data_IF_594003351214
#
_entry.id   IF_594003351214
#
_cell.length_a   1.000
_cell.length_b   1.000
_cell.length_c   1.000
_cell.angle_alpha   90.00
_cell.angle_beta   90.00
_cell.angle_gamma   90.00
#
_symmetry.space_group_name_H-M   'P 1'
#
loop_
_entity.id
_entity.type
_entity.pdbx_description
1 polymer ?
#
# COMPACT_ATOMS: atom_id res chain seq x y z
N UNK A 1 -5.50 -1.19 8.76
CA UNK A 1 -5.13 -2.49 9.58
C UNK A 1 -5.54 -1.71 11.19
N UNK A 2 -5.91 -3.10 11.94
CA UNK A 2 -5.62 -2.94 13.67
C UNK A 2 -3.99 -2.33 13.71
N UNK A 3 -3.99 -1.45 14.96
CA UNK A 3 -3.08 -0.85 15.18
C UNK A 3 -2.76 -0.90 17.05
N UNK A 4 -3.56 -1.55 17.71
CA UNK A 4 -4.04 -1.74 19.22
C UNK A 4 -2.70 -2.56 19.41
N UNK A 5 -2.66 -2.96 20.84
CA UNK A 5 -1.74 -3.37 21.68
C UNK A 5 -1.99 -4.98 21.56
N UNK A 6 -2.79 -5.54 20.95
CA UNK A 6 -3.32 -7.26 20.62
C UNK A 6 -2.55 -7.49 19.46
N UNK A 7 -1.75 -6.73 18.14
CA UNK A 7 -1.50 -6.67 17.07
C UNK A 7 0.08 -6.93 17.88
N UNK A 8 0.40 -5.92 18.93
CA UNK A 8 1.61 -5.90 19.32
C UNK A 8 2.06 -7.35 19.78
N UNK A 9 0.99 -7.64 20.74
CA UNK A 9 0.66 -9.24 21.40
C UNK A 9 0.98 -10.34 20.62
N UNK A 10 0.42 -10.17 19.47
CA UNK A 10 0.21 -11.40 18.33
C UNK A 10 1.80 -11.29 17.77
N UNK A 11 2.31 -10.29 17.43
CA UNK A 11 3.33 -10.45 16.21
C UNK A 11 4.67 -10.95 17.45
N UNK A 12 4.84 -10.60 19.06
CA UNK A 12 5.52 -11.04 19.95
C UNK A 12 5.70 -12.40 20.20
N UNK A 13 3.96 -12.92 20.11
CA UNK A 13 4.09 -14.79 20.32
C UNK A 13 4.81 -15.20 19.16
N UNK A 14 4.92 -14.78 17.96
CA UNK A 14 5.18 -15.45 16.83
C UNK A 14 6.86 -15.20 16.65
N UNK A 15 7.47 -13.83 17.04
CA UNK A 15 8.55 -13.93 16.38
C UNK A 15 9.22 -13.50 17.63
N UNK A 16 11.04 -13.26 17.74
CA UNK A 16 11.44 -12.91 18.76
C UNK A 16 11.24 -11.49 19.10
N UNK A 17 11.41 -11.42 20.64
CA UNK A 17 11.05 -9.86 21.66
C UNK A 17 12.69 -8.80 20.69
N UNK A 18 13.59 -9.43 20.64
CA UNK A 18 14.67 -8.62 20.17
C UNK A 18 14.41 -8.26 18.61
N UNK A 19 13.51 -8.52 17.80
CA UNK A 19 12.96 -7.96 16.80
C UNK A 19 12.71 -6.39 17.11
N UNK A 20 12.76 -5.50 15.96
CA UNK A 20 12.81 -4.17 16.18
C UNK A 20 11.13 -3.97 16.08
N UNK A 21 10.37 -3.16 16.68
CA UNK A 21 9.18 -2.55 16.96
C UNK A 21 8.20 -2.86 15.29
N UNK A 22 8.76 -2.03 14.65
CA UNK A 22 8.07 -2.22 13.69
C UNK A 22 7.45 -3.03 12.65
N UNK A 23 8.85 -3.81 13.36
CA UNK A 23 8.62 -6.02 12.29
C UNK A 23 8.01 -6.89 12.71
N UNK A 24 7.62 -6.81 14.45
CA UNK A 24 6.60 -6.59 15.29
C UNK A 24 5.36 -6.67 14.89
N UNK A 25 4.82 -5.16 14.74
CA UNK A 25 3.31 -4.72 14.62
C UNK A 25 3.38 -5.46 13.00
N UNK A 26 4.01 -5.23 11.66
CA UNK A 26 3.98 -5.54 10.59
C UNK A 26 3.38 -7.16 10.84
N UNK A 27 4.44 -8.00 11.19
CA UNK A 27 3.80 -9.42 11.13
C UNK A 27 2.65 -9.85 12.24
N UNK A 28 2.86 -8.98 13.23
CA UNK A 28 1.15 -8.65 14.04
C UNK A 28 -0.21 -8.66 12.98
N UNK A 29 0.40 -8.06 12.25
CA UNK A 29 -1.20 -7.49 11.26
C UNK A 29 -1.53 -8.13 10.31
N UNK A 30 -0.49 -9.05 9.59
CA UNK A 30 -0.48 -10.05 8.81
C UNK A 30 -1.45 -11.03 9.43
N UNK A 31 -1.09 -11.18 10.86
CA UNK A 31 -1.68 -12.93 11.18
C UNK A 31 -2.65 -12.32 11.97
N UNK A 32 -3.24 -11.29 12.55
CA UNK A 32 -4.40 -10.51 12.79
C UNK A 32 -5.54 -10.72 11.45
N UNK A 33 -5.20 -10.01 10.25
CA UNK A 33 -5.94 -9.89 8.87
C UNK A 33 -5.73 -11.42 8.64
N UNK A 34 -4.87 -12.49 8.85
CA UNK A 34 -5.22 -13.97 8.30
C UNK A 34 -6.30 -14.41 9.51
N UNK A 35 -6.45 -14.63 10.88
CA UNK A 35 -7.25 -14.62 12.31
C UNK A 35 -8.58 -14.09 11.93
N UNK A 36 -8.93 -12.71 10.95
CA UNK A 36 -9.75 -12.11 11.50
C UNK A 36 -11.11 -13.22 10.19
N UNK A 37 -11.11 -14.39 10.21
CA UNK A 37 -12.09 -15.00 8.92
C UNK A 37 -12.96 -14.68 7.62
N UNK A 38 -11.90 -12.77 7.45
CA UNK A 38 -12.59 -12.19 6.89
C UNK A 38 -12.15 -12.25 5.07
N UNK A 39 -10.93 -13.21 4.64
CA UNK A 39 -10.00 -13.48 3.67
C UNK A 39 -10.18 -14.87 3.05
N UNK A 40 -10.17 -15.62 2.20
CA UNK A 40 -10.39 -16.95 1.83
C UNK A 40 -8.73 -17.03 1.67
N UNK A 41 -8.14 -17.93 2.42
CA UNK A 41 -6.78 -18.57 2.57
C UNK A 41 -6.20 -19.20 1.37
N UNK A 42 -7.26 -19.57 1.00
CA UNK A 42 -6.69 -20.73 -0.72
C UNK A 42 -6.32 -19.98 -1.30
N UNK A 43 -7.00 -18.62 -1.42
CA UNK A 43 -7.08 -17.52 -2.28
C UNK A 43 -6.22 -16.48 -2.27
N UNK A 44 -5.52 -16.59 -0.72
CA UNK A 44 -4.44 -14.93 -0.25
C UNK A 44 -2.94 -15.30 -0.44
N UNK A 45 -2.32 -13.87 -0.84
CA UNK A 45 -0.95 -14.35 -0.85
C UNK A 45 -0.99 -13.08 -0.25
N UNK A 46 0.51 -13.30 0.91
CA UNK A 46 0.89 -11.89 1.20
C UNK A 46 2.12 -11.35 0.24
N UNK A 47 1.95 -9.75 0.40
CA UNK A 47 2.88 -9.13 -0.38
C UNK A 47 3.59 -7.84 0.81
N UNK A 48 5.04 -7.85 0.87
CA UNK A 48 5.81 -7.34 1.33
C UNK A 48 7.13 -6.65 1.08
N UNK A 49 7.35 -5.30 0.97
CA UNK A 49 8.36 -4.51 0.86
C UNK A 49 9.71 -4.90 1.75
N UNK A 50 10.88 -5.07 0.63
CA UNK A 50 12.12 -4.77 1.32
C UNK A 50 13.15 -3.72 0.94
N UNK A 51 13.60 -3.27 1.72
CA UNK A 51 14.17 -1.98 1.46
C UNK A 51 15.77 -2.77 1.50
N UNK A 52 16.50 -2.80 0.24
CA UNK A 52 17.98 -3.55 0.65
C UNK A 52 19.03 -3.21 1.22
N UNK A 53 18.84 -2.31 1.91
CA UNK A 53 20.06 -2.09 2.83
C UNK A 53 20.39 -2.44 3.97
N UNK A 54 21.35 -1.87 4.82
CA UNK A 54 21.98 -2.19 6.15
C UNK A 54 20.64 -2.43 7.10
N UNK A 55 19.50 -1.64 7.30
CA UNK A 55 18.72 -2.20 7.84
C UNK A 55 17.79 -3.33 8.34
N UNK A 56 17.50 -4.15 9.17
CA UNK A 56 16.70 -4.66 9.75
C UNK A 56 15.78 -5.40 8.94
N UNK A 57 15.05 -4.37 7.78
CA UNK A 57 13.87 -4.51 7.60
C UNK A 57 14.18 -5.51 6.23
N UNK A 58 15.42 -5.82 5.74
CA UNK A 58 15.66 -6.78 4.68
C UNK A 58 15.77 -7.65 5.41
N UNK A 59 15.50 -8.36 6.30
CA UNK A 59 15.15 -9.92 6.63
C UNK A 59 13.23 -9.89 7.49
N UNK A 60 12.43 -8.75 7.03
CA UNK A 60 11.49 -8.79 7.71
C UNK A 60 10.43 -10.41 7.17
N UNK A 61 10.96 -10.52 5.58
CA UNK A 61 10.50 -11.60 5.26
C UNK A 61 10.31 -12.66 5.54
N UNK A 62 11.81 -13.28 5.98
CA UNK A 62 12.19 -14.28 6.74
C UNK A 62 11.35 -14.40 8.17
N UNK A 63 11.77 -13.23 8.67
CA UNK A 63 10.74 -13.66 10.19
C UNK A 63 9.24 -13.50 9.43
N UNK A 64 8.82 -12.99 8.91
CA UNK A 64 7.23 -12.92 8.56
C UNK A 64 6.87 -14.52 8.29
N UNK A 65 7.65 -15.16 7.26
CA UNK A 65 7.30 -16.65 6.88
C UNK A 65 7.59 -17.97 8.21
N UNK A 66 8.52 -17.34 9.07
CA UNK A 66 9.03 -18.17 10.21
C UNK A 66 7.70 -17.97 11.17
N UNK A 67 6.99 -16.74 11.09
CA UNK A 67 5.97 -16.62 11.82
C UNK A 67 4.60 -17.19 11.49
N UNK A 68 4.79 -17.56 10.08
CA UNK A 68 3.51 -17.61 9.77
C UNK A 68 3.91 -19.55 9.75
N UNK A 69 4.68 -20.00 9.34
CA UNK A 69 4.63 -21.54 9.89
C UNK A 69 4.09 -21.81 11.33
N UNK A 70 4.90 -20.79 12.07
CA UNK A 70 4.32 -21.08 13.79
C UNK A 70 2.56 -21.08 14.00
N UNK A 71 2.41 -20.01 12.93
CA UNK A 71 0.94 -19.79 13.25
C UNK A 71 0.39 -20.41 12.39
N UNK A 72 0.80 -21.96 11.98
CA UNK A 72 -0.41 -22.76 11.40
C UNK A 72 -0.28 -21.93 9.78
N UNK A 73 0.23 -21.26 9.18
CA UNK A 73 -0.19 -20.66 8.02
C UNK A 73 1.26 -20.71 6.78
N UNK A 74 1.55 -21.84 7.37
CA UNK A 74 2.74 -21.73 6.34
C UNK A 74 2.58 -22.16 4.77
N UNK A 75 1.35 -22.34 4.30
CA UNK A 75 0.98 -22.35 3.37
C UNK A 75 0.64 -20.96 2.21
N UNK A 76 0.80 -20.21 3.00
CA UNK A 76 0.46 -18.89 2.55
C UNK A 76 1.26 -17.97 1.48
N UNK A 77 1.69 -17.78 0.71
CA UNK A 77 2.53 -17.63 -0.71
C UNK A 77 3.09 -15.91 -0.07
N UNK A 78 4.15 -15.79 0.57
CA UNK A 78 5.09 -14.59 1.17
C UNK A 78 5.65 -14.46 -0.46
N UNK A 79 5.13 -12.87 -0.81
CA UNK A 79 6.02 -12.51 -2.05
C UNK A 79 6.84 -11.42 -1.99
N UNK A 80 7.88 -10.93 -1.68
CA UNK A 80 8.94 -9.64 -1.78
C UNK A 80 9.01 -8.77 -2.61
N UNK A 81 8.95 -7.22 -3.04
CA UNK A 81 9.28 -6.42 -3.85
C UNK A 81 10.33 -6.02 -3.00
N UNK A 82 11.64 -6.01 -4.06
CA UNK A 82 12.76 -5.39 -2.73
C UNK A 82 13.34 -4.63 -4.62
N UNK A 83 14.16 -3.37 -4.79
CA UNK A 83 14.87 -3.03 -5.37
C UNK A 83 16.48 -3.73 -6.28
N UNK A 84 16.84 -4.49 -5.75
CA UNK A 84 17.45 -5.27 -6.42
C UNK A 84 16.71 -6.65 -7.40
N UNK A 85 15.40 -6.49 -7.24
CA UNK A 85 14.38 -7.65 -8.48
C UNK A 85 13.46 -8.12 -7.36
N UNK A 86 12.97 -9.25 -7.84
CA UNK A 86 11.95 -10.41 -7.07
C UNK A 86 12.86 -10.98 -6.46
N UNK A 87 12.78 -11.45 -5.51
CA UNK A 87 13.82 -12.94 -4.81
C UNK A 87 12.94 -13.99 -5.70
N UNK A 88 14.16 -14.38 -6.04
CA UNK A 88 13.80 -16.05 -6.75
C UNK A 88 12.66 -16.72 -5.89
N UNK A 89 11.99 -17.13 -6.50
CA UNK A 89 10.75 -18.20 -5.76
C UNK A 89 9.69 -17.05 -5.40
N UNK A 90 9.18 -16.10 -5.46
CA UNK A 90 8.32 -15.06 -5.28
C UNK A 90 6.99 -15.39 -5.90
N UNK A 91 7.14 -16.60 -6.84
CA UNK A 91 5.81 -16.54 -7.81
C UNK A 91 5.33 -15.70 -8.81
N UNK A 92 5.56 -13.82 -8.60
CA UNK A 92 5.07 -13.19 -9.20
C UNK A 92 6.51 -13.20 -10.38
N UNK A 93 5.41 -13.62 -11.42
CA UNK A 93 6.22 -12.71 -13.11
C UNK A 93 6.26 -11.23 -12.85
N UNK A 94 7.74 -10.34 -12.88
CA UNK A 94 7.63 -9.05 -13.10
C UNK A 94 8.10 -8.98 -14.81
N UNK A 95 6.51 -8.78 -15.32
CA UNK A 95 6.38 -7.98 -16.58
C UNK A 95 6.73 -6.91 -16.83
N UNK A 96 6.91 -6.19 -17.74
CA UNK A 96 6.79 -4.91 -18.01
C UNK A 96 5.81 -4.01 -18.19
N UNK A 97 4.87 -4.94 -18.81
CA UNK A 97 3.52 -4.38 -18.38
C UNK A 97 2.91 -3.97 -17.10
N UNK A 98 3.25 -5.19 -16.35
CA UNK A 98 3.05 -4.92 -14.94
C UNK A 98 3.95 -3.61 -14.00
N UNK A 99 5.08 -4.00 -14.67
CA UNK A 99 6.05 -2.86 -14.00
C UNK A 99 5.13 -1.23 -14.55
N UNK A 100 5.34 -1.23 -15.70
CA UNK A 100 4.41 0.07 -15.87
C UNK A 100 3.25 0.50 -15.47
N UNK A 101 1.98 -0.60 -14.82
CA UNK A 101 1.21 -0.07 -13.85
C UNK A 101 1.47 -0.31 -12.73
N UNK A 102 2.69 -0.70 -11.87
CA UNK A 102 2.89 0.06 -10.75
C UNK A 102 3.50 1.27 -11.04
N UNK A 103 4.29 1.69 -11.86
CA UNK A 103 5.14 3.16 -11.76
C UNK A 103 3.86 4.27 -11.97
N UNK A 104 3.04 4.07 -12.64
CA UNK A 104 1.38 4.71 -12.84
C UNK A 104 0.89 4.50 -11.87
N UNK A 105 0.71 3.65 -11.14
CA UNK A 105 -0.32 3.84 -9.46
C UNK A 105 0.62 4.63 -8.70
N UNK A 106 1.03 4.50 -8.56
CA UNK A 106 2.39 5.59 -7.70
C UNK A 106 2.46 6.47 -8.13
N UNK A 107 2.20 7.13 -9.17
CA UNK A 107 2.39 8.63 -9.67
C UNK A 107 1.03 9.33 -9.69
N UNK A 108 0.30 8.12 -10.09
CA UNK A 108 -1.40 8.79 -9.35
C UNK A 108 -2.27 9.15 -7.98
N UNK A 109 -1.16 8.14 -7.33
CA UNK A 109 -1.50 8.05 -6.17
C UNK A 109 -0.49 9.22 -5.20
N UNK A 110 0.81 9.64 -5.77
CA UNK A 110 1.38 10.34 -5.06
C UNK A 110 0.64 12.24 -5.62
N UNK A 111 0.21 12.19 -6.38
CA UNK A 111 -0.79 13.25 -7.25
C UNK A 111 -1.78 13.69 -6.45
N UNK A 112 -3.10 12.40 -6.21
CA UNK A 112 -3.83 12.10 -5.29
C UNK A 112 -3.80 12.70 -3.90
N UNK A 113 -3.01 12.24 -3.11
CA UNK A 113 -1.92 12.47 -2.33
C UNK A 113 -1.45 14.15 -1.85
N UNK A 114 -0.74 14.99 -3.20
CA UNK A 114 -0.39 16.16 -3.07
C UNK A 114 -1.81 17.02 -3.35
N UNK A 115 -2.47 16.68 -3.84
CA UNK A 115 -3.79 17.54 -4.52
C UNK A 115 -4.58 17.55 -3.12
N UNK A 116 -4.94 16.25 -2.59
CA UNK A 116 -6.16 16.27 -1.17
C UNK A 116 -5.08 17.16 -0.08
N UNK A 117 -3.86 16.61 0.21
CA UNK A 117 -3.02 17.68 1.26
C UNK A 117 -2.92 19.27 0.95
N UNK A 118 -3.20 19.91 -0.47
CA UNK A 118 -3.51 20.73 -0.56
C UNK A 118 -4.60 21.76 -0.32
N UNK A 119 -5.69 20.91 -0.62
CA UNK A 119 -7.24 20.96 -0.81
C UNK A 119 -7.77 21.23 0.71
N UNK A 120 -7.60 19.89 1.46
CA UNK A 120 -7.82 19.41 2.80
C UNK A 120 -8.24 20.62 4.02
N UNK A 121 -7.11 21.33 4.00
CA UNK A 121 -7.28 22.08 5.20
C UNK A 121 -8.11 23.53 4.74
N UNK A 122 -8.34 23.82 3.76
CA UNK A 122 -8.48 24.98 3.28
C UNK A 122 -10.21 24.28 2.89
N UNK A 123 -10.67 23.27 2.46
CA UNK A 123 -11.80 22.55 1.79
C UNK A 123 -12.89 24.14 2.86
N UNK A 124 -14.11 24.40 2.03
CA UNK A 124 -15.09 24.97 2.98
C UNK A 124 -16.04 23.97 3.24
N UNK A 125 -16.45 23.00 3.05
CA UNK A 125 -17.35 21.76 3.51
C UNK A 125 -16.72 20.70 4.05
N UNK A 126 -16.43 20.22 4.62
CA UNK A 126 -15.36 19.29 5.32
C UNK A 126 -15.79 17.65 4.40
N UNK A 127 -15.08 17.16 3.67
CA UNK A 127 -14.68 15.95 3.67
C UNK A 127 -14.93 15.86 2.02
N UNK A 128 -14.96 16.95 1.30
CA UNK A 128 -15.24 17.18 -0.38
C UNK A 128 -13.85 16.72 -0.88
N UNK A 129 -12.66 17.39 -0.31
CA UNK A 129 -11.27 16.58 -0.82
C UNK A 129 -11.32 14.85 -0.57
N UNK A 130 -11.98 14.54 0.47
CA UNK A 130 -11.46 13.07 0.33
C UNK A 130 -12.70 12.41 -0.29
N UNK A 131 -13.61 12.64 -0.55
CA UNK A 131 -14.18 12.06 -1.40
C UNK A 131 -14.07 12.31 -2.94
N UNK A 132 -13.56 13.69 -3.54
CA UNK A 132 -12.94 13.65 -4.66
C UNK A 132 -11.96 12.32 -4.69
N UNK A 133 -11.05 12.49 -3.91
CA UNK A 133 -10.02 11.81 -3.13
C UNK A 133 -10.50 9.95 -3.98
N UNK A 134 -11.40 9.70 -2.97
CA UNK A 134 -12.42 8.09 -3.38
C UNK A 134 -12.21 8.39 -5.00
N UNK A 135 -13.35 8.72 -5.27
CA UNK A 135 -13.88 8.95 -6.60
C UNK A 135 -12.56 8.71 -7.80
N UNK A 136 -11.34 9.43 -7.64
CA UNK A 136 -10.52 9.04 -8.31
C UNK A 136 -9.38 7.91 -8.14
N UNK A 137 -9.68 7.56 -6.96
CA UNK A 137 -9.16 6.10 -6.82
C UNK A 137 -9.14 5.05 -7.46
N UNK A 138 -10.94 5.20 -7.34
CA UNK A 138 -12.01 4.10 -7.92
C UNK A 138 -11.94 4.30 -9.50
N UNK A 139 -11.89 5.51 -9.98
CA UNK A 139 -11.35 5.46 -11.40
C UNK A 139 -9.74 4.99 -12.20
N UNK A 140 -9.18 5.24 -11.25
CA UNK A 140 -7.72 4.72 -11.70
C UNK A 140 -7.34 3.20 -11.81
N UNK A 141 -8.21 2.83 -10.49
CA UNK A 141 -7.98 1.38 -9.96
C UNK A 141 -8.89 0.49 -11.51
N UNK A 142 -10.35 1.04 -11.97
CA UNK A 142 -10.71 1.01 -12.99
C UNK A 142 -9.66 0.77 -14.55
N UNK A 143 -9.21 2.02 -14.79
CA UNK A 143 -7.88 2.23 -15.84
C UNK A 143 -6.81 1.28 -15.69
N UNK A 144 -6.07 0.98 -14.84
CA UNK A 144 -5.00 -0.14 -14.30
C UNK A 144 -6.07 -1.16 -14.76
N UNK A 145 -7.25 -1.38 -13.98
CA UNK A 145 -7.64 -3.04 -14.82
C UNK A 145 -7.79 -3.55 -16.22
N UNK A 146 -8.65 -2.54 -16.54
CA UNK A 146 -9.01 -2.01 -17.90
C UNK A 146 -7.72 -2.06 -18.89
N UNK A 147 -6.43 -1.98 -18.68
CA UNK A 147 -5.02 -1.49 -19.51
C UNK A 147 -5.08 -0.47 -20.18
N UNK A 148 -5.83 0.74 -19.44
CA UNK A 148 -5.73 1.91 -19.99
C UNK A 148 -5.17 2.78 -19.16
N UNK A 149 -4.92 3.90 -19.49
CA UNK A 149 -4.26 5.71 -19.23
C UNK A 149 -2.76 5.83 -18.45
N UNK A 150 -2.00 4.55 -18.52
CA UNK A 150 -1.08 4.27 -18.00
C UNK A 150 0.30 4.39 -18.63
N UNK A 151 0.26 5.02 -20.19
CA UNK A 151 1.43 5.64 -20.64
C UNK A 151 2.07 6.87 -19.86
N UNK A 152 2.88 7.23 -19.97
CA UNK A 152 3.06 8.86 -19.87
C UNK A 152 2.64 9.40 -20.45
N UNK A 153 2.22 9.66 -21.74
CA UNK A 153 1.52 10.62 -22.75
C UNK A 153 0.14 10.84 -22.21
N UNK A 154 -0.63 9.46 -21.70
CA UNK A 154 -2.17 9.51 -21.48
C UNK A 154 -2.18 9.96 -19.54
N UNK A 155 -1.07 9.47 -18.78
CA UNK A 155 -0.69 10.53 -18.03
C UNK A 155 -0.85 12.23 -17.21
N UNK A 156 -0.19 12.05 -18.23
CA UNK A 156 -0.18 13.65 -18.80
C UNK A 156 -1.30 14.50 -18.90
N UNK A 157 -2.00 13.71 -19.39
CA UNK A 157 -3.66 13.99 -19.60
C UNK A 157 -4.67 14.08 -18.44
N UNK A 158 -4.40 12.95 -17.93
CA UNK A 158 -5.23 12.21 -16.77
C UNK A 158 -4.80 13.56 -16.09
N UNK A 159 -3.70 13.62 -15.57
CA UNK A 159 -3.27 14.63 -14.57
C UNK A 159 -4.03 16.01 -15.10
N UNK A 160 -3.67 16.53 -15.41
CA UNK A 160 -4.87 17.92 -15.84
C UNK A 160 -6.10 17.78 -15.54
N UNK A 161 -6.79 16.23 -16.09
CA UNK A 161 -8.56 16.03 -15.18
C UNK A 161 -8.37 16.38 -14.06
N UNK A 162 -7.33 15.19 -12.94
CA UNK A 162 -7.67 15.22 -12.11
C UNK A 162 -7.56 16.71 -11.05
N UNK A 163 -6.52 17.23 -11.79
CA UNK A 163 -6.02 18.92 -10.90
C UNK A 163 -7.45 19.69 -11.07
N UNK A 164 -8.33 19.77 -12.47
CA UNK A 164 -8.82 20.38 -12.45
C UNK A 164 -9.92 20.12 -11.88
N UNK A 165 -10.43 18.52 -11.90
CA UNK A 165 -11.62 18.51 -10.64
C UNK A 165 -11.34 18.85 -9.52
N UNK A 166 -10.23 18.97 -8.67
CA UNK A 166 -9.45 19.68 -7.32
C UNK A 166 -9.71 20.73 -7.65
N UNK A 167 -9.66 21.57 -8.43
CA UNK A 167 -9.60 22.90 -8.37
C UNK A 167 -11.53 23.63 -8.32
N UNK A 168 -12.51 22.83 -8.67
CA UNK A 168 -13.80 23.12 -8.39
C UNK A 168 -14.70 22.82 -6.93
N UNK A 169 -13.31 22.12 -5.82
CA UNK A 169 -13.92 22.04 -4.39
C UNK A 169 -13.67 23.60 -4.08
N UNK A 170 -14.68 24.20 -3.55
CA UNK A 170 -14.47 25.56 -2.70
C UNK A 170 -13.65 25.64 -1.54
N UNK A 171 -12.84 26.60 -1.67
CA UNK A 171 -11.93 26.62 -1.11
C UNK A 171 -11.39 28.21 -0.16
N UNK A 172 -11.23 28.40 1.23
CA UNK A 172 -11.33 29.70 1.86
C UNK A 172 -9.70 29.36 2.93
N UNK A 173 -8.50 30.32 1.58
CA UNK A 173 -7.51 30.18 2.57
C UNK A 173 -6.80 31.49 3.53
N UNK A 174 -7.38 30.92 4.29
CA UNK A 174 -6.93 31.99 5.56
C UNK A 174 -4.96 32.03 5.63
N UNK A 175 -4.81 33.68 6.35
CA UNK A 175 -3.43 33.99 6.20
C UNK A 175 -2.82 32.56 6.94
N UNK A 176 -1.59 32.18 7.01
CA UNK A 176 -0.78 31.81 7.96
C UNK A 176 -0.67 32.90 9.22
N UNK A 177 -1.47 32.48 10.13
CA UNK A 177 -0.35 33.38 11.10
C UNK A 177 1.04 32.59 11.74
#
# INVERSE_FOLDING_TARGET
GNCGSEVAQLGLKYVHNDTCYPALLVIGQFLDALNSGKYDLEHTALLITQTGGGCRASNYIKLLRKALVKAGYGNIPVASLNFSGLEKGSGLPLTLPLLRKVIASIFYGDMLVALRSQTYPYEDRRGDADAMTEKWISTIQGWIRGDKNYSAHDMKKRFYDIAADYATIPITRVPKV
#
